data_IF_519393609922
#
_entry.id   IF_519393609922
#
_cell.length_a   1.000
_cell.length_b   1.000
_cell.length_c   1.000
_cell.angle_alpha   90.00
_cell.angle_beta   90.00
_cell.angle_gamma   90.00
#
_symmetry.space_group_name_H-M   'P 1'
#
loop_
_entity.id
_entity.type
_entity.pdbx_description
1 polymer ?
#
# COMPACT_ATOMS: atom_id res chain seq x y z
N UNK A 1 6.45 31.32 5.43
CA UNK A 1 6.32 30.71 6.55
C UNK A 1 4.51 30.17 6.23
N UNK A 2 4.83 29.02 5.80
CA UNK A 2 3.78 27.81 5.19
C UNK A 2 2.76 27.56 6.07
N UNK A 3 1.89 28.02 7.06
CA UNK A 3 1.06 27.33 7.94
C UNK A 3 1.30 25.29 7.78
N UNK A 4 2.12 24.87 8.97
CA UNK A 4 1.89 23.36 8.65
C UNK A 4 0.80 23.25 8.74
N UNK A 5 0.07 22.62 7.71
CA UNK A 5 -0.93 21.81 7.56
C UNK A 5 -0.60 20.34 8.20
N UNK A 6 -1.58 20.26 9.37
CA UNK A 6 -1.58 19.47 9.89
C UNK A 6 -2.22 18.35 9.09
N UNK A 7 -2.40 17.01 9.82
CA UNK A 7 -2.84 15.67 8.75
C UNK A 7 -3.89 15.61 9.25
N UNK A 8 -4.89 15.63 8.82
CA UNK A 8 -6.17 15.49 9.21
C UNK A 8 -6.67 13.85 9.56
N UNK A 9 -7.11 14.46 10.64
CA UNK A 9 -7.95 12.61 10.93
C UNK A 9 -9.55 13.09 10.99
N UNK A 10 -9.90 11.75 9.79
CA UNK A 10 -11.54 12.02 9.69
C UNK A 10 -11.82 10.34 10.69
N UNK A 11 -12.58 10.50 11.69
CA UNK A 11 -12.66 9.42 12.36
C UNK A 11 -14.57 9.35 11.92
N UNK A 12 -15.07 7.87 12.21
CA UNK A 12 -16.51 7.69 11.86
C UNK A 12 -16.65 6.09 12.16
N UNK A 13 -17.70 5.80 12.78
CA UNK A 13 -18.18 4.52 12.81
C UNK A 13 -18.95 4.50 13.85
N UNK A 14 -19.86 3.25 14.33
CA UNK A 14 -19.54 2.09 13.72
C UNK A 14 -20.33 1.61 12.34
N UNK A 15 -19.81 1.42 11.29
CA UNK A 15 -20.31 1.05 9.87
C UNK A 15 -20.59 -0.08 9.45
N UNK A 16 -21.57 -0.36 8.87
CA UNK A 16 -22.43 -1.39 9.01
C UNK A 16 -22.02 -1.76 7.53
N UNK A 17 -22.05 -1.03 6.65
CA UNK A 17 -21.74 -1.44 5.29
C UNK A 17 -20.43 -0.51 4.76
N UNK A 18 -19.50 -1.70 3.54
CA UNK A 18 -18.54 -1.25 2.84
C UNK A 18 -18.80 0.08 2.36
N UNK A 19 -19.73 0.09 1.42
CA UNK A 19 -20.07 1.26 0.36
C UNK A 19 -20.58 2.09 1.34
N UNK A 20 -21.46 2.64 2.26
CA UNK A 20 -21.78 3.88 2.94
C UNK A 20 -20.08 4.28 3.93
N UNK A 21 -19.32 3.49 4.16
CA UNK A 21 -18.14 3.79 4.69
C UNK A 21 -17.02 4.50 3.71
N UNK A 22 -17.14 3.94 2.32
CA UNK A 22 -16.40 4.21 1.13
C UNK A 22 -17.15 5.60 0.99
N UNK A 23 -18.69 5.96 0.56
CA UNK A 23 -19.39 6.96 0.24
C UNK A 23 -18.92 8.02 1.26
N UNK A 24 -18.45 8.14 2.54
CA UNK A 24 -18.99 9.15 3.72
C UNK A 24 -16.94 9.46 3.15
N UNK A 25 -16.07 8.68 3.32
CA UNK A 25 -14.94 8.89 3.09
C UNK A 25 -14.66 9.71 1.56
N UNK A 26 -15.22 9.52 0.88
CA UNK A 26 -15.57 10.38 -1.10
C UNK A 26 -15.97 11.60 -0.37
N UNK A 27 -17.15 11.83 0.35
CA UNK A 27 -17.63 13.04 0.37
C UNK A 27 -17.34 13.86 1.03
N UNK A 28 -16.03 13.55 2.56
CA UNK A 28 -15.72 14.35 3.10
C UNK A 28 -13.99 14.76 2.60
N UNK A 29 -13.60 14.13 2.15
CA UNK A 29 -12.58 14.34 1.14
C UNK A 29 -12.45 14.56 -0.37
N UNK A 30 -13.54 14.66 -0.90
CA UNK A 30 -14.20 15.22 -2.44
C UNK A 30 -13.03 16.03 -3.16
N UNK A 31 -13.12 17.53 -2.34
CA UNK A 31 -11.53 18.08 -2.94
C UNK A 31 -10.48 17.81 -3.16
N UNK A 32 -10.27 17.00 -2.08
CA UNK A 32 -8.65 16.15 -2.21
C UNK A 32 -8.40 15.21 -3.09
N UNK A 33 -9.82 14.63 -3.48
CA UNK A 33 -9.31 13.53 -4.46
C UNK A 33 -9.28 13.90 -5.62
N UNK A 34 -10.67 15.04 -6.01
CA UNK A 34 -10.37 15.54 -7.15
C UNK A 34 -9.33 16.12 -7.61
N UNK A 35 -8.70 17.53 -6.57
CA UNK A 35 -7.58 18.55 -6.65
C UNK A 35 -6.41 16.87 -7.10
N UNK A 36 -6.20 15.68 -6.55
CA UNK A 36 -5.29 14.78 -6.87
C UNK A 36 -4.94 14.04 -8.12
N UNK A 37 -6.45 14.06 -8.37
CA UNK A 37 -6.48 13.67 -9.95
C UNK A 37 -6.49 14.42 -10.81
N UNK A 38 -6.37 15.92 -10.35
CA UNK A 38 -6.19 16.86 -11.48
C UNK A 38 -5.09 16.97 -12.07
N UNK A 39 -3.91 17.12 -11.01
CA UNK A 39 -2.70 17.35 -10.40
C UNK A 39 -1.77 16.35 -10.83
N UNK A 40 -1.93 15.23 -10.53
CA UNK A 40 -1.10 13.86 -10.45
C UNK A 40 -1.05 13.81 -12.02
N UNK A 41 0.47 14.09 -12.44
CA UNK A 41 0.91 14.04 -13.93
C UNK A 41 1.17 12.28 -14.67
N UNK A 42 1.03 11.45 -13.34
CA UNK A 42 1.28 9.82 -13.70
C UNK A 42 -0.29 9.64 -14.01
N UNK A 43 -1.20 9.70 -13.32
CA UNK A 43 -2.21 9.27 -13.44
C UNK A 43 -3.11 9.83 -14.57
N UNK A 44 -2.79 11.23 -15.12
CA UNK A 44 -3.32 11.85 -16.55
C UNK A 44 -2.81 11.26 -17.73
N UNK A 45 -1.32 10.96 -17.60
CA UNK A 45 -0.91 11.28 -18.97
C UNK A 45 -0.27 9.87 -19.33
N UNK A 46 -0.25 8.42 -18.23
CA UNK A 46 0.15 7.39 -18.26
C UNK A 46 -0.79 6.35 -17.84
N UNK A 47 -1.70 6.27 -16.27
CA UNK A 47 -2.16 5.07 -16.57
C UNK A 47 -4.00 5.51 -16.72
N UNK A 48 -4.25 6.78 -17.20
CA UNK A 48 -5.57 7.12 -17.54
C UNK A 48 -5.90 7.00 -19.06
N UNK A 49 -4.66 7.40 -20.02
CA UNK A 49 -4.92 6.52 -21.13
C UNK A 49 -4.50 5.80 -21.78
N UNK A 50 -3.68 4.97 -20.67
CA UNK A 50 -3.01 3.19 -20.89
C UNK A 50 -4.22 2.58 -20.76
N UNK A 51 -5.65 3.36 -19.77
CA UNK A 51 -6.41 2.27 -19.41
C UNK A 51 -7.83 2.48 -20.57
N UNK A 52 -7.82 2.97 -21.70
CA UNK A 52 -8.07 2.97 -22.99
C UNK A 52 -8.01 2.40 -23.69
N UNK A 53 -6.64 1.63 -23.93
CA UNK A 53 -6.18 0.92 -24.61
C UNK A 53 -6.75 -0.27 -24.73
N UNK A 54 -6.92 -1.31 -25.84
CA UNK A 54 -6.94 -2.63 -26.07
C UNK A 54 -6.52 -3.37 -25.81
N UNK A 55 -4.88 -3.51 -24.94
CA UNK A 55 -4.17 -3.70 -24.23
C UNK A 55 -4.10 -3.93 -22.71
N UNK A 56 -5.07 -2.91 -21.94
CA UNK A 56 -5.64 -2.40 -21.00
C UNK A 56 -6.38 -3.24 -20.54
N UNK A 57 -7.37 -3.34 -21.69
CA UNK A 57 -8.96 -4.15 -21.26
C UNK A 57 -8.93 -5.67 -20.26
N UNK A 58 -7.97 -6.21 -20.76
CA UNK A 58 -7.96 -7.61 -20.23
C UNK A 58 -6.94 -7.77 -19.02
N UNK A 59 -6.17 -6.63 -18.67
CA UNK A 59 -5.33 -6.34 -17.44
C UNK A 59 -6.45 -5.98 -16.09
N UNK A 60 -7.05 -5.11 -16.94
CA UNK A 60 -8.24 -4.52 -16.06
C UNK A 60 -9.28 -5.47 -15.77
N UNK A 61 -10.08 -6.24 -16.24
CA UNK A 61 -10.68 -6.99 -16.30
C UNK A 61 -10.17 -8.12 -15.05
N UNK A 62 -9.10 -8.67 -15.45
CA UNK A 62 -8.24 -9.41 -14.87
C UNK A 62 -8.15 -9.01 -13.23
N UNK A 63 -7.45 -7.74 -13.10
CA UNK A 63 -7.69 -7.24 -11.95
C UNK A 63 -9.05 -6.87 -11.06
N UNK A 64 -9.88 -6.51 -11.96
CA UNK A 64 -11.20 -6.09 -11.59
C UNK A 64 -12.00 -7.19 -10.95
N UNK A 65 -12.09 -8.32 -11.38
CA UNK A 65 -12.50 -9.39 -11.32
C UNK A 65 -11.82 -10.50 -10.30
N UNK A 66 -10.96 -10.31 -10.23
CA UNK A 66 -10.02 -11.06 -9.06
C UNK A 66 -10.02 -10.49 -7.70
N UNK A 67 -10.21 -9.09 -7.70
CA UNK A 67 -10.05 -8.47 -6.30
C UNK A 67 -11.58 -8.21 -6.04
N UNK A 68 -12.69 -7.81 -7.26
CA UNK A 68 -13.99 -8.06 -6.66
C UNK A 68 -14.56 -8.97 -5.91
N UNK A 69 -14.01 -9.97 -6.87
CA UNK A 69 -14.31 -12.23 -6.20
C UNK A 69 -13.98 -12.07 -4.28
N UNK A 70 -12.46 -11.52 -4.43
CA UNK A 70 -11.66 -12.35 -3.45
C UNK A 70 -11.99 -10.84 -2.03
N UNK A 71 -12.35 -9.56 -2.71
CA UNK A 71 -12.55 -8.95 -1.37
C UNK A 71 -14.13 -7.79 -2.27
N UNK A 72 -15.23 -8.50 -1.76
CA UNK A 72 -16.65 -7.76 -2.53
C UNK A 72 -16.45 -6.59 -1.64
N UNK A 73 -16.34 -6.23 -0.15
CA UNK A 73 -16.55 -5.28 0.46
C UNK A 73 -15.68 -4.18 0.73
N UNK A 74 -14.55 -4.59 0.43
CA UNK A 74 -13.40 -3.28 0.04
C UNK A 74 -13.56 -2.67 -1.63
N UNK A 75 -14.01 -3.94 -2.48
CA UNK A 75 -14.86 -3.49 -3.46
C UNK A 75 -15.75 -2.06 -3.59
N UNK A 76 -16.72 -2.65 -2.86
CA UNK A 76 -17.72 -1.97 -2.19
C UNK A 76 -17.25 -0.62 -2.18
N UNK A 77 -16.10 -0.75 -0.75
CA UNK A 77 -15.92 0.73 -0.52
C UNK A 77 -15.31 1.59 -1.71
N UNK A 78 -14.23 1.37 -2.74
CA UNK A 78 -13.97 1.98 -3.81
C UNK A 78 -15.20 2.37 -4.70
N UNK A 79 -16.09 1.97 -4.47
CA UNK A 79 -18.00 2.19 -5.28
C UNK A 79 -17.77 3.60 -4.37
N UNK A 80 -18.29 3.08 -3.17
CA UNK A 80 -18.54 4.16 -2.25
C UNK A 80 -17.68 5.84 -2.26
N UNK A 81 -16.29 5.42 -2.16
CA UNK A 81 -15.54 6.63 -2.50
C UNK A 81 -15.73 7.28 -3.78
N UNK A 82 -15.54 6.69 -4.85
CA UNK A 82 -16.02 7.31 -6.21
C UNK A 82 -17.70 8.22 -6.30
N UNK A 83 -18.42 7.78 -5.57
CA UNK A 83 -19.80 8.45 -5.34
C UNK A 83 -19.67 9.09 -4.62
N UNK A 84 -19.17 9.50 -3.54
CA UNK A 84 -18.95 10.49 -2.37
C UNK A 84 -18.14 11.53 -3.02
N UNK A 85 -17.50 11.24 -3.55
CA UNK A 85 -16.38 11.99 -4.05
C UNK A 85 -16.43 12.58 -5.77
N UNK A 86 -18.07 11.97 -6.11
CA UNK A 86 -18.36 12.79 -7.49
C UNK A 86 -17.41 12.30 -8.48
N UNK A 87 -16.37 11.00 -8.37
CA UNK A 87 -15.86 11.26 -9.87
C UNK A 87 -16.12 9.65 -10.06
N UNK A 88 -15.06 9.28 -11.83
CA UNK A 88 -16.06 8.03 -12.03
C UNK A 88 -15.00 7.07 -11.18
N UNK A 89 -15.51 5.80 -11.28
CA UNK A 89 -15.17 4.85 -10.52
C UNK A 89 -13.86 4.14 -10.98
N UNK A 90 -13.50 4.21 -12.95
CA UNK A 90 -12.63 3.42 -13.35
C UNK A 90 -11.41 4.50 -12.96
N UNK A 91 -11.48 6.17 -12.40
CA UNK A 91 -10.26 6.90 -11.63
C UNK A 91 -10.10 6.55 -10.56
N UNK A 92 -10.91 5.77 -9.29
CA UNK A 92 -10.33 5.20 -8.09
C UNK A 92 -9.83 4.15 -8.40
N UNK A 93 -10.23 3.61 -9.37
CA UNK A 93 -9.90 2.31 -9.35
C UNK A 93 -8.29 2.09 -10.01
N UNK A 94 -8.31 2.20 -10.93
CA UNK A 94 -6.72 3.13 -11.79
C UNK A 94 -5.72 3.74 -10.19
N UNK A 95 -6.01 4.60 -9.06
CA UNK A 95 -5.29 4.72 -7.90
C UNK A 95 -5.34 3.57 -7.36
N UNK A 96 -5.54 3.09 -7.12
CA UNK A 96 -5.97 1.81 -6.21
C UNK A 96 -4.88 0.61 -6.97
N UNK A 97 -4.47 0.68 -8.23
CA UNK A 97 -4.32 -0.20 -9.54
C UNK A 97 -2.82 0.26 -9.55
N UNK A 98 -2.21 1.12 -9.18
CA UNK A 98 -1.56 2.13 -9.85
C UNK A 98 -0.15 1.64 -10.09
N UNK A 99 0.14 0.67 -8.75
CA UNK A 99 1.58 -0.13 -8.77
C UNK A 99 1.33 -1.53 -9.67
N UNK A 100 -0.46 -2.33 -10.30
CA UNK A 100 -0.21 -3.32 -10.89
C UNK A 100 -0.43 -3.11 -12.76
N UNK A 101 -0.91 -1.90 -13.00
CA UNK A 101 -0.91 -1.19 -13.76
C UNK A 101 0.71 -0.42 -14.32
N UNK A 102 1.20 0.20 -13.53
CA UNK A 102 2.09 0.94 -14.34
C UNK A 102 4.13 -0.20 -15.08
N UNK A 103 3.54 -1.35 -14.32
CA UNK A 103 4.66 -2.40 -15.09
C UNK A 103 4.31 -2.60 -16.88
N UNK A 104 3.06 -2.43 -16.72
CA UNK A 104 2.68 -3.28 -17.98
C UNK A 104 2.33 -2.17 -19.51
N UNK A 105 2.51 -0.73 -18.77
CA UNK A 105 2.33 0.32 -19.60
C UNK A 105 4.37 0.46 -20.43
N UNK A 106 3.81 0.32 -21.83
CA UNK A 106 5.15 0.17 -22.48
C UNK A 106 6.01 1.65 -22.51
N UNK A 107 7.47 1.49 -22.54
CA UNK A 107 8.42 2.17 -21.80
C UNK A 107 8.73 3.20 -22.90
N UNK A 108 8.01 3.21 -24.21
CA UNK A 108 8.03 4.49 -25.27
C UNK A 108 7.17 5.34 -24.78
N UNK A 109 6.15 5.30 -24.31
CA UNK A 109 4.99 5.69 -23.39
C UNK A 109 4.94 6.66 -22.24
N UNK A 110 6.14 5.65 -21.81
CA UNK A 110 6.37 6.36 -20.27
C UNK A 110 6.99 7.66 -20.69
N UNK A 111 6.47 8.97 -19.55
CA UNK A 111 7.30 10.05 -19.72
C UNK A 111 8.38 9.96 -18.31
N UNK A 112 9.72 10.42 -19.36
CA UNK A 112 10.73 10.93 -18.53
C UNK A 112 10.16 11.76 -17.52
N UNK A 113 9.39 11.73 -16.88
CA UNK A 113 9.06 12.64 -15.44
C UNK A 113 9.94 11.92 -14.33
N UNK A 114 10.80 12.60 -13.32
CA UNK A 114 11.08 12.13 -12.49
C UNK A 114 10.09 11.55 -11.72
N UNK A 115 9.95 10.19 -12.23
CA UNK A 115 9.45 9.17 -11.19
C UNK A 115 10.35 9.00 -9.73
N UNK A 116 9.81 9.83 -9.04
CA UNK A 116 10.09 9.85 -7.26
C UNK A 116 9.70 7.94 -7.05
N UNK A 117 10.78 7.48 -7.02
CA UNK A 117 10.70 6.26 -6.49
C UNK A 117 10.72 6.07 -5.17
N UNK A 118 9.36 5.56 -4.93
CA UNK A 118 8.92 5.25 -4.18
C UNK A 118 9.95 4.53 -2.97
N UNK A 119 10.86 5.62 -2.00
CA UNK A 119 11.93 5.17 -1.38
C UNK A 119 11.77 4.87 -0.02
N UNK A 120 10.66 4.61 0.19
CA UNK A 120 10.09 4.58 2.07
C UNK A 120 11.42 3.75 2.77
N UNK A 121 11.33 3.94 4.15
CA UNK A 121 12.72 3.47 4.73
C UNK A 121 11.81 3.27 5.57
N UNK A 122 11.91 2.04 6.71
CA UNK A 122 11.79 0.94 8.43
C UNK A 122 13.31 1.11 8.97
N UNK A 123 12.61 0.94 9.80
CA UNK A 123 13.90 1.18 11.09
C UNK A 123 13.06 0.31 12.07
N UNK A 124 13.05 -1.06 12.55
CA UNK A 124 12.16 -2.21 13.20
C UNK A 124 13.21 -2.69 14.45
N UNK A 125 13.01 -2.09 15.52
CA UNK A 125 13.56 -2.73 17.29
C UNK A 125 12.75 -3.30 18.02
N UNK A 126 13.19 -4.61 18.09
CA UNK A 126 12.47 -5.49 19.21
C UNK A 126 13.81 -5.30 20.87
N UNK A 127 12.97 -5.68 21.58
CA UNK A 127 13.78 -6.12 22.61
C UNK A 127 12.90 -6.38 24.03
N UNK A 128 13.08 -6.81 24.66
CA UNK A 128 12.61 -7.29 25.94
C UNK A 128 11.64 -6.26 26.38
N UNK A 129 11.50 -4.72 26.25
CA UNK A 129 10.51 -3.91 26.75
C UNK A 129 9.79 -2.94 25.97
N UNK A 130 10.54 -3.26 24.41
CA UNK A 130 9.58 -2.38 23.15
C UNK A 130 9.71 -2.84 21.85
N UNK A 131 8.35 -3.02 21.16
CA UNK A 131 8.53 -3.40 19.75
C UNK A 131 8.30 -2.05 19.06
N UNK A 132 8.93 -1.50 18.11
CA UNK A 132 8.78 -0.44 17.58
C UNK A 132 9.55 -0.16 16.11
N UNK A 133 8.24 -0.19 15.09
CA UNK A 133 8.70 -0.03 13.78
C UNK A 133 8.50 1.81 13.80
N UNK A 134 9.97 2.66 13.20
CA UNK A 134 9.60 3.79 12.46
C UNK A 134 10.13 4.01 10.93
N UNK A 135 8.94 4.17 10.28
CA UNK A 135 8.09 4.13 9.03
C UNK A 135 8.53 5.94 8.48
N UNK A 136 9.64 6.06 7.20
CA UNK A 136 9.69 7.09 6.50
C UNK A 136 8.78 7.16 5.28
N UNK A 137 7.88 7.57 4.80
CA UNK A 137 7.14 7.48 3.50
C UNK A 137 7.45 8.44 3.09
N UNK A 138 8.14 7.83 1.61
CA UNK A 138 8.92 8.74 0.31
C UNK A 138 7.73 7.87 -0.73
N UNK A 139 7.05 8.92 -1.92
CA UNK A 139 6.27 9.16 -2.48
C UNK A 139 5.93 9.97 -3.29
N UNK A 140 5.08 10.04 -4.42
CA UNK A 140 4.94 10.79 -5.63
C UNK A 140 4.36 12.43 -5.72
N UNK A 141 5.42 13.29 -5.50
CA UNK A 141 4.94 15.07 -5.62
C UNK A 141 3.50 15.04 -5.48
N UNK A 142 2.91 14.89 -6.12
CA UNK A 142 1.36 14.54 -6.37
C UNK A 142 0.79 14.29 -5.22
N UNK A 143 1.32 13.48 -4.32
CA UNK A 143 0.51 13.29 -3.22
C UNK A 143 0.84 13.99 -1.71
N UNK A 144 1.96 15.38 -1.97
CA UNK A 144 1.94 16.55 -1.24
C UNK A 144 0.64 17.20 -1.05
N UNK A 145 0.31 17.01 -0.31
CA UNK A 145 -1.17 17.62 0.64
C UNK A 145 -2.75 16.68 0.04
N UNK A 146 -2.40 15.67 -0.71
CA UNK A 146 -3.24 14.84 -0.82
C UNK A 146 -3.18 13.27 -0.22
N UNK A 147 -3.15 13.75 1.05
CA UNK A 147 -2.92 12.63 2.10
C UNK A 147 -3.98 12.86 3.40
N UNK A 148 -4.28 11.65 4.24
CA UNK A 148 -5.20 11.51 5.39
C UNK A 148 -4.90 11.10 6.16
N UNK A 149 -5.85 10.68 7.59
CA UNK A 149 -5.75 9.68 8.39
C UNK A 149 -7.18 9.39 8.38
N UNK A 150 -7.65 7.73 8.21
CA UNK A 150 -8.85 7.25 9.11
C UNK A 150 -8.50 6.82 10.35
N UNK A 151 -9.77 6.89 10.98
CA UNK A 151 -10.14 6.75 11.66
C UNK A 151 -11.61 5.89 11.85
N UNK A 152 -11.86 4.28 11.67
CA UNK A 152 -13.25 3.34 11.73
C UNK A 152 -13.40 2.83 12.63
N UNK A 153 -14.07 2.47 13.29
CA UNK A 153 -15.00 1.57 13.65
C UNK A 153 -16.03 0.57 13.05
N UNK A 154 -15.74 -0.79 12.76
CA UNK A 154 -16.86 -1.62 12.08
C UNK A 154 -17.55 -2.00 13.14
N UNK A 155 -18.97 -2.48 13.03
CA UNK A 155 -19.92 -3.13 13.06
C UNK A 155 -19.57 -4.24 14.24
N UNK A 156 -18.66 -4.98 14.29
CA UNK A 156 -18.24 -5.98 15.08
C UNK A 156 -17.15 -5.50 16.31
N UNK A 157 -17.20 -4.32 15.87
CA UNK A 157 -16.48 -3.22 17.39
C UNK A 157 -14.80 -3.08 16.94
N UNK A 158 -14.41 -3.90 15.53
CA UNK A 158 -13.16 -3.59 15.43
C UNK A 158 -12.95 -2.13 15.23
N UNK A 159 -11.96 -1.81 15.26
CA UNK A 159 -11.39 -0.43 15.18
C UNK A 159 -9.82 -0.33 14.34
N UNK A 160 -9.82 0.68 13.54
CA UNK A 160 -8.27 1.01 12.91
C UNK A 160 -8.31 2.02 12.81
N UNK A 161 -7.19 2.64 12.57
CA UNK A 161 -6.08 4.00 12.32
C UNK A 161 -5.70 3.50 10.94
N UNK A 162 -5.46 4.64 9.84
CA UNK A 162 -4.61 4.01 8.55
C UNK A 162 -4.17 6.00 8.22
N UNK A 163 -3.12 5.16 7.49
CA UNK A 163 -2.82 6.64 6.67
C UNK A 163 -3.41 6.64 4.94
N UNK A 164 -3.63 7.33 4.06
CA UNK A 164 -4.47 6.79 2.99
C UNK A 164 -3.85 8.23 2.16
N UNK A 165 -3.94 8.10 0.93
CA UNK A 165 -4.10 8.75 -0.54
C UNK A 165 -5.33 8.99 -0.39
N UNK A 166 -5.30 9.98 -1.03
CA UNK A 166 -6.67 10.74 -1.80
C UNK A 166 -7.40 10.01 -2.55
N UNK A 167 -8.29 9.20 -2.56
CA UNK A 167 -9.04 8.36 -3.07
C UNK A 167 -8.42 6.94 -3.53
N UNK A 168 -7.50 6.77 -2.26
CA UNK A 168 -6.95 5.10 -2.21
C UNK A 168 -7.79 4.65 -0.99
N UNK A 169 -7.81 2.94 -1.01
CA UNK A 169 -8.67 1.79 0.16
C UNK A 169 -7.57 2.69 1.23
N UNK A 170 -8.07 2.81 2.66
CA UNK A 170 -6.77 3.54 3.89
C UNK A 170 -6.43 1.92 3.82
N UNK A 171 -4.88 2.22 3.77
CA UNK A 171 -3.65 1.58 4.32
C UNK A 171 -2.47 1.64 3.80
N UNK A 172 -2.11 3.33 2.92
CA UNK A 172 -1.46 3.08 1.83
C UNK A 172 0.29 3.25 2.22
N UNK A 173 0.62 3.50 3.55
CA UNK A 173 1.70 3.26 3.89
C UNK A 173 1.77 2.67 5.32
N UNK A 174 1.16 2.73 6.51
CA UNK A 174 0.87 2.24 7.45
C UNK A 174 -0.95 2.30 8.02
N UNK A 175 -0.84 1.33 9.26
CA UNK A 175 -1.89 1.32 10.06
C UNK A 175 -1.71 0.72 11.11
N UNK A 176 -3.25 0.71 12.02
CA UNK A 176 -2.69 -0.06 13.43
C UNK A 176 -4.01 -0.26 13.42
N UNK A 177 -4.89 -1.37 14.68
CA UNK A 177 -6.04 -1.56 14.93
C UNK A 177 -6.11 -1.75 16.48
N UNK A 178 -7.87 -1.77 17.17
CA UNK A 178 -7.84 -2.23 18.45
C UNK A 178 -7.69 -3.58 19.13
N UNK A 179 -6.71 -4.47 17.87
CA UNK A 179 -6.31 -5.56 18.74
C UNK A 179 -4.87 -5.61 18.70
N UNK A 180 -4.05 -4.17 18.67
CA UNK A 180 -3.12 -4.35 19.32
C UNK A 180 -1.96 -4.78 17.97
N UNK A 181 -2.49 -4.68 16.47
CA UNK A 181 -1.66 -5.14 15.48
C UNK A 181 -1.25 -3.63 14.99
N UNK A 182 -0.47 -3.67 14.29
CA UNK A 182 -0.25 -2.52 12.88
C UNK A 182 1.02 -3.04 12.02
N UNK A 183 0.98 -2.52 10.91
CA UNK A 183 2.06 -2.79 10.06
C UNK A 183 2.38 -1.40 9.23
N UNK A 184 3.85 -1.61 8.76
CA UNK A 184 4.09 -0.52 7.56
C UNK A 184 4.69 -1.63 6.32
N UNK A 185 4.20 -0.55 5.03
CA UNK A 185 4.75 -1.58 3.64
C UNK A 185 5.99 -0.55 3.46
N UNK A 186 6.56 -1.32 2.32
CA UNK A 186 7.26 -0.75 1.46
C UNK A 186 7.20 -1.19 -0.04
N UNK A 187 7.09 -0.90 -0.93
CA UNK A 187 7.21 -1.41 -2.60
C UNK A 187 8.57 -1.97 -2.63
N UNK A 188 8.65 -3.44 -2.94
CA UNK A 188 10.15 -3.93 -3.31
C UNK A 188 9.69 -4.52 -5.20
N UNK A 189 9.80 -3.39 -6.14
CA UNK A 189 9.80 -3.49 -7.11
C UNK A 189 10.97 -4.72 -8.15
N UNK A 190 9.95 -5.62 -8.56
CA UNK A 190 10.15 -6.96 -9.07
C UNK A 190 10.49 -6.76 -10.67
N UNK A 191 11.94 -7.32 -11.64
CA UNK A 191 11.54 -6.88 -12.79
C UNK A 191 10.15 -7.46 -13.27
N UNK A 192 9.83 -6.95 -14.70
CA UNK A 192 8.82 -7.20 -14.83
C UNK A 192 8.20 -8.86 -15.52
N UNK A 193 9.35 -9.68 -15.99
CA UNK A 193 9.22 -11.04 -16.22
C UNK A 193 8.91 -11.69 -14.18
N UNK A 194 9.01 -11.13 -13.59
CA UNK A 194 8.47 -12.00 -11.99
C UNK A 194 7.28 -11.48 -11.91
N UNK A 195 6.59 -10.66 -12.18
CA UNK A 195 5.06 -10.11 -12.52
C UNK A 195 3.68 -10.49 -12.96
N UNK A 196 3.62 -11.52 -12.14
CA UNK A 196 1.84 -11.85 -12.99
C UNK A 196 0.72 -11.18 -13.28
N UNK A 197 0.00 -11.22 -14.23
CA UNK A 197 -0.61 -9.83 -14.24
C UNK A 197 -1.96 -10.18 -13.34
N UNK A 198 -3.02 -9.40 -13.58
CA UNK A 198 -4.25 -9.31 -12.96
C UNK A 198 -4.31 -10.06 -11.15
N UNK A 199 -3.46 -9.91 -10.42
CA UNK A 199 -3.21 -10.44 -8.93
C UNK A 199 -3.94 -9.78 -8.42
N UNK A 200 -4.06 -10.29 -6.85
CA UNK A 200 -4.37 -9.52 -5.81
C UNK A 200 -3.87 -7.79 -5.90
N UNK A 201 -4.47 -6.36 -5.90
CA UNK A 201 -3.61 -5.28 -6.07
C UNK A 201 -3.17 -4.92 -4.17
N UNK A 202 -2.23 -4.69 -3.93
CA UNK A 202 -1.92 -4.31 -2.68
C UNK A 202 -2.34 -3.66 -2.12
N UNK A 203 -3.31 -2.48 -2.55
CA UNK A 203 -4.36 -1.68 -1.32
C UNK A 203 -5.65 -2.49 -0.62
N UNK A 204 -5.65 -3.90 -1.67
CA UNK A 204 -6.59 -4.55 -1.05
C UNK A 204 -6.01 -5.69 -0.07
N UNK A 205 -5.01 -5.92 0.04
CA UNK A 205 -4.19 -6.66 1.09
C UNK A 205 -4.00 -5.82 1.96
N UNK A 206 -3.62 -4.54 2.14
CA UNK A 206 -3.43 -4.22 3.33
C UNK A 206 -4.48 -3.02 4.07
N UNK A 207 -5.00 -3.02 3.57
CA UNK A 207 -6.71 -2.63 4.01
C UNK A 207 -7.19 -3.96 5.01
N UNK A 208 -7.06 -5.36 4.22
CA UNK A 208 -7.30 -6.45 4.98
C UNK A 208 -6.66 -6.62 6.09
N UNK A 209 -5.55 -6.11 6.39
CA UNK A 209 -4.50 -5.65 7.18
C UNK A 209 -5.06 -5.68 8.49
N UNK A 210 -5.54 -4.20 8.33
CA UNK A 210 -6.46 -3.75 9.15
C UNK A 210 -7.34 -4.31 10.18
N UNK A 211 -7.43 -5.47 9.35
CA UNK A 211 -8.79 -6.35 10.30
C UNK A 211 -8.32 -7.27 10.74
N UNK A 212 -6.80 -7.95 10.70
CA UNK A 212 -6.50 -8.67 11.76
C UNK A 212 -6.53 -8.88 13.25
N UNK A 213 -6.91 -10.22 13.26
CA UNK A 213 -7.11 -10.37 14.80
C UNK A 213 -6.08 -10.63 15.68
N UNK A 214 -4.84 -11.33 14.99
CA UNK A 214 -3.20 -11.55 15.62
C UNK A 214 -2.39 -11.32 14.37
N UNK A 215 -1.36 -11.35 14.95
CA UNK A 215 -0.08 -11.44 13.86
C UNK A 215 -0.36 -12.39 13.07
N UNK A 216 -0.64 -13.81 13.51
CA UNK A 216 -0.86 -14.87 12.28
C UNK A 216 -1.71 -14.86 11.44
N UNK A 217 -3.10 -14.20 12.01
CA UNK A 217 -4.35 -13.79 11.23
C UNK A 217 -3.65 -13.10 9.98
N UNK A 218 -2.63 -11.86 10.16
CA UNK A 218 -2.38 -11.01 9.80
C UNK A 218 -1.44 -11.75 8.62
N UNK A 219 -0.62 -12.72 9.16
CA UNK A 219 0.11 -13.79 7.58
C UNK A 219 -0.52 -14.31 6.90
N UNK A 220 -1.43 -15.22 7.44
CA UNK A 220 -2.94 -16.29 6.72
C UNK A 220 -3.25 -14.97 5.75
N UNK A 221 -3.97 -14.08 5.91
CA UNK A 221 -4.57 -12.94 4.93
C UNK A 221 -3.16 -12.87 3.77
N UNK A 222 -2.30 -12.37 4.32
CA UNK A 222 -1.14 -11.92 3.25
C UNK A 222 -0.85 -13.68 2.03
N UNK A 223 -0.97 -14.41 2.93
CA UNK A 223 -0.56 -15.78 2.32
C UNK A 223 -1.96 -16.04 1.22
N UNK A 224 -3.08 -15.77 1.73
CA UNK A 224 -3.84 -16.00 0.87
C UNK A 224 -4.39 -15.56 -0.04
N UNK A 225 -3.70 -14.17 -0.35
CA UNK A 225 -4.04 -13.07 -0.75
C UNK A 225 -3.25 -13.19 -2.95
N UNK A 226 -2.73 -13.82 -2.91
CA UNK A 226 -1.97 -13.97 -4.40
C UNK A 226 -1.49 -12.70 -4.88
N UNK A 227 -0.71 -12.24 -4.47
CA UNK A 227 -0.19 -10.69 -4.86
C UNK A 227 -0.28 -10.73 -5.98
N UNK A 228 -0.55 -9.31 -6.24
CA UNK A 228 -0.29 -9.48 -7.70
C UNK A 228 1.41 -8.73 -8.02
N UNK A 229 2.30 -7.66 -7.16
CA UNK A 229 3.58 -7.19 -7.54
C UNK A 229 3.75 -7.01 -5.85
N UNK A 230 5.57 -7.37 -5.85
CA UNK A 230 5.68 -7.17 -4.80
C UNK A 230 6.12 -6.31 -3.50
N UNK A 231 5.57 -6.76 -2.42
CA UNK A 231 6.02 -5.70 -0.94
C UNK A 231 6.05 -6.04 -0.11
N UNK A 232 6.95 -5.65 0.86
CA UNK A 232 7.70 -5.88 2.14
C UNK A 232 6.46 -5.16 3.04
N UNK A 233 6.37 -6.43 3.96
CA UNK A 233 5.14 -5.90 4.81
C UNK A 233 5.50 -5.64 6.43
N UNK A 234 5.95 -5.16 7.15
CA UNK A 234 6.17 -4.87 8.28
C UNK A 234 5.39 -5.56 9.66
N UNK A 235 4.85 -6.35 10.04
CA UNK A 235 3.93 -7.06 10.71
C UNK A 235 4.39 -6.36 12.23
N UNK A 236 3.40 -5.91 13.23
CA UNK A 236 3.70 -5.56 14.29
C UNK A 236 3.01 -6.00 15.33
N UNK A 237 3.39 -6.67 16.26
CA UNK A 237 2.43 -7.33 17.57
C UNK A 237 2.50 -6.78 18.83
N UNK A 238 2.24 -4.99 18.88
CA UNK A 238 2.10 -4.45 20.92
C UNK A 238 2.18 -5.47 21.77
N UNK A 239 1.36 -6.22 21.71
CA UNK A 239 0.79 -7.35 23.07
C UNK A 239 2.25 -7.90 23.40
N UNK A 240 2.74 -9.03 21.86
CA UNK A 240 3.55 -9.60 21.97
C UNK A 240 5.14 -9.32 22.09
N UNK A 241 4.93 -7.74 21.56
CA UNK A 241 6.39 -7.46 21.23
C UNK A 241 7.23 -7.74 20.45
N UNK A 242 6.52 -8.66 19.28
CA UNK A 242 6.82 -9.14 18.40
C UNK A 242 6.61 -8.40 16.82
N UNK A 243 7.94 -8.30 15.83
CA UNK A 243 7.53 -7.80 14.85
C UNK A 243 8.02 -8.91 13.67
N UNK A 244 7.40 -8.85 12.42
CA UNK A 244 8.00 -10.10 11.80
C UNK A 244 8.06 -8.81 10.28
N UNK A 245 9.22 -9.20 9.62
CA UNK A 245 9.15 -8.71 8.52
C UNK A 245 8.48 -9.57 6.98
N UNK A 246 7.72 -9.54 6.26
CA UNK A 246 7.47 -10.55 5.16
C UNK A 246 7.57 -9.65 3.81
N UNK A 247 8.12 -10.54 3.24
CA UNK A 247 8.34 -10.08 1.51
C UNK A 247 7.42 -11.17 0.59
N UNK A 248 6.88 -10.13 -0.22
CA UNK A 248 5.87 -10.74 -1.17
C UNK A 248 6.43 -11.27 -2.59
N UNK A 249 6.08 -11.47 -3.50
CA UNK A 249 6.03 -11.68 -5.05
C UNK A 249 5.29 -12.35 -5.24
N UNK A 250 4.60 -12.11 -7.18
CA UNK A 250 3.61 -12.95 -8.10
C UNK A 250 3.82 -14.40 -7.48
N UNK A 251 2.99 -15.28 -7.88
CA UNK A 251 2.75 -16.85 -7.93
C UNK A 251 2.78 -17.34 -6.94
N UNK A 252 2.33 -16.65 -5.66
CA UNK A 252 2.58 -17.03 -4.17
C UNK A 252 3.86 -16.98 -3.26
N UNK A 253 4.56 -16.18 -4.27
CA UNK A 253 5.95 -16.37 -3.31
C UNK A 253 5.85 -15.55 -1.99
N UNK A 254 6.35 -16.06 -0.94
CA UNK A 254 6.54 -15.36 0.53
C UNK A 254 7.60 -15.64 1.16
N UNK A 255 8.42 -14.87 1.72
CA UNK A 255 9.30 -15.23 2.76
C UNK A 255 9.20 -14.67 4.38
N UNK A 256 8.90 -14.83 5.62
CA UNK A 256 8.67 -14.32 6.86
C UNK A 256 10.11 -14.39 7.35
N UNK A 257 10.23 -13.06 7.67
CA UNK A 257 11.65 -12.69 8.90
C UNK A 257 11.06 -12.23 10.36
N UNK A 258 11.68 -13.01 11.08
CA UNK A 258 10.98 -12.75 12.81
C UNK A 258 12.46 -11.64 12.93
N UNK A 259 12.09 -10.42 13.16
CA UNK A 259 12.83 -9.34 13.84
C UNK A 259 13.45 -9.77 15.45
N UNK A 260 14.71 -9.98 15.68
CA UNK A 260 15.77 -10.45 16.61
C UNK A 260 16.07 -8.85 17.77
N UNK A 261 17.24 -9.09 18.42
CA UNK A 261 17.59 -8.07 19.19
C UNK A 261 18.21 -7.04 18.73
N UNK A 262 18.95 -7.77 17.31
CA UNK A 262 19.31 -6.41 16.20
C UNK A 262 18.17 -5.28 15.56
N UNK A 263 18.75 -4.19 15.56
CA UNK A 263 17.81 -3.12 14.78
C UNK A 263 17.42 -3.91 13.31
N UNK A 264 16.63 -3.54 12.71
CA UNK A 264 16.42 -4.45 11.34
C UNK A 264 16.02 -2.76 10.54
N UNK A 265 16.96 -2.75 9.32
CA UNK A 265 16.64 -1.99 8.52
C UNK A 265 15.75 -2.12 7.50
N UNK A 266 14.73 -2.35 6.80
CA UNK A 266 13.85 -2.26 5.45
C UNK A 266 13.90 -0.96 4.68
N UNK A 267 14.16 -1.10 3.23
CA UNK A 267 13.73 0.14 2.31
C UNK A 267 13.18 -0.87 1.35
N UNK A 268 13.07 -0.39 -0.24
CA UNK A 268 12.58 -1.04 -1.32
C UNK A 268 13.65 -2.04 -1.86
N UNK A 269 13.79 -3.04 -1.54
CA UNK A 269 14.78 -3.94 -1.48
C UNK A 269 14.54 -5.33 -0.84
N UNK A 270 14.29 -6.54 -1.55
CA UNK A 270 14.13 -7.65 -1.02
C UNK A 270 15.38 -8.23 -0.21
N UNK A 271 15.49 -8.62 0.58
CA UNK A 271 16.78 -8.96 1.49
C UNK A 271 16.89 -10.40 2.26
N UNK A 272 15.22 -11.05 2.01
CA UNK A 272 14.99 -12.53 2.17
C UNK A 272 13.99 -13.50 1.36
N UNK A 273 13.49 -12.93 0.45
CA UNK A 273 12.80 -13.60 -0.88
C UNK A 273 13.60 -13.34 -1.79
N UNK A 274 14.09 -14.32 -2.76
CA UNK A 274 15.03 -14.47 -3.81
C UNK A 274 13.81 -13.81 -4.76
N UNK A 275 14.03 -13.09 -5.49
CA UNK A 275 13.38 -12.72 -7.04
C UNK A 275 14.28 -11.49 -7.38
N UNK A 276 14.03 -11.51 -8.57
CA UNK A 276 14.82 -11.02 -9.62
C UNK A 276 14.11 -9.34 -9.09
N UNK A 277 14.75 -8.32 -9.01
CA UNK A 277 14.41 -6.92 -8.69
C UNK A 277 14.78 -6.13 -9.71
N UNK A 278 13.81 -4.87 -10.18
CA UNK A 278 15.02 -3.91 -10.66
C UNK A 278 15.86 -2.73 -9.77
N UNK A 279 17.08 -2.86 -10.18
CA UNK A 279 17.91 -2.53 -9.17
C UNK A 279 17.67 -0.63 -9.38
N UNK A 280 16.52 0.12 -8.87
CA UNK A 280 16.57 1.49 -9.81
C UNK A 280 16.90 2.82 -9.22
N UNK A 281 17.44 2.58 -7.75
CA UNK A 281 18.03 3.22 -6.94
C UNK A 281 19.59 3.36 -6.44
N UNK A 282 20.28 3.93 -6.21
CA UNK A 282 21.53 3.74 -5.54
C UNK A 282 21.70 3.86 -3.85
N UNK A 283 20.29 4.97 -4.05
CA UNK A 283 19.67 5.45 -2.46
C UNK A 283 19.08 4.21 -1.46
N UNK A 284 18.06 3.45 -2.35
CA UNK A 284 17.97 2.41 -1.41
C UNK A 284 19.36 1.91 -1.19
N UNK A 285 20.06 1.12 -2.09
CA UNK A 285 21.21 0.27 -1.50
C UNK A 285 22.21 0.94 -0.54
N UNK A 286 22.27 2.60 -0.99
CA UNK A 286 22.72 3.13 0.36
C UNK A 286 22.31 3.25 1.41
N UNK A 287 20.59 3.34 1.53
CA UNK A 287 20.25 3.14 2.41
C UNK A 287 20.51 1.49 3.43
N UNK A 288 20.41 0.56 2.92
CA UNK A 288 20.63 -0.31 3.32
C UNK A 288 21.88 -0.84 3.84
N UNK A 289 22.90 -0.60 3.37
CA UNK A 289 24.49 -0.69 3.80
C UNK A 289 24.93 -0.44 5.07
N UNK A 290 24.21 0.92 5.56
CA UNK A 290 24.60 1.38 6.80
C UNK A 290 24.46 0.67 7.71
N UNK A 291 23.78 -0.02 8.24
CA UNK A 291 23.17 -1.15 9.19
C UNK A 291 23.29 -2.41 8.66
N UNK A 292 23.99 -3.30 7.80
CA UNK A 292 24.58 -4.24 7.72
C UNK A 292 25.98 -4.04 8.50
N UNK A 293 26.25 -5.00 8.84
CA UNK A 293 27.79 -5.75 9.76
C UNK A 293 28.50 -5.56 8.03
N UNK A 294 29.78 -5.12 7.87
CA UNK A 294 30.27 -5.12 6.68
C UNK A 294 30.96 -7.19 6.97
N UNK A 295 30.06 -7.31 5.94
CA UNK A 295 30.93 -8.91 5.22
C UNK A 295 31.93 -8.47 4.45
N UNK A 296 33.20 -7.83 4.92
CA UNK A 296 34.50 -7.82 4.40
C UNK A 296 34.05 -9.41 3.01
N UNK A 297 34.50 -9.24 2.00
CA UNK A 297 34.87 -10.40 1.12
C UNK A 297 36.41 -10.49 1.35
#
# INVERSE_FOLDING_TARGET
MEAEKSLEIYEFGPCEDSYQMGFSIGNHFSNLIRSRLSTDSIFNHQLLPFSQTPQAQSLLHSLSHNNSTKFPDYWNEMRGIANGSGVPFLHIMILNFRKEILPFIPKSEKIEVEETIDDCSDILVVSDTMAVAAHNEDANVALVGHTYLIKATLSNGLSYTAYTYAGELPSCAFGFNNHGLAFTLNSVPPTDSEIVAGGIGRNFISRDLLEATSIDDAISRIRSSQVSIGHSYNLLDVNLRKILNVETASSQRISVHEIGSTPFFHANMYLHLQVNQVIKSILSICKVRPFTPYVRL
#
